data_IF_506952847113
#
_entry.id   IF_506952847113
#
_cell.length_a   1.000
_cell.length_b   1.000
_cell.length_c   1.000
_cell.angle_alpha   90.00
_cell.angle_beta   90.00
_cell.angle_gamma   90.00
#
_symmetry.space_group_name_H-M   'P 1'
#
loop_
_entity.id
_entity.type
_entity.pdbx_description
1 polymer ?
#
# COMPACT_ATOMS: atom_id res chain seq x y z
N UNK A 1 -0.62 2.30 -10.07
CA UNK A 1 0.66 3.45 -10.33
C UNK A 1 1.67 3.23 -10.96
N UNK A 2 2.07 2.77 -12.00
CA UNK A 2 3.32 2.05 -12.34
C UNK A 2 4.31 3.28 -12.49
N UNK A 3 4.57 4.70 -11.94
CA UNK A 3 5.55 5.92 -11.97
C UNK A 3 5.84 6.03 -10.87
N UNK A 4 4.99 6.08 -9.75
CA UNK A 4 5.17 5.96 -8.23
C UNK A 4 5.92 4.37 -8.14
N UNK A 5 5.47 3.50 -8.41
CA UNK A 5 6.12 2.16 -8.52
C UNK A 5 7.39 2.03 -8.60
N UNK A 6 7.72 2.65 -9.97
CA UNK A 6 9.24 3.09 -10.21
C UNK A 6 10.09 3.45 -9.45
N UNK A 7 9.78 4.63 -9.34
CA UNK A 7 10.21 5.71 -8.27
C UNK A 7 11.09 5.24 -6.59
N UNK A 8 10.05 3.81 -6.88
CA UNK A 8 9.97 3.26 -4.98
C UNK A 8 11.12 2.42 -5.20
N UNK A 9 10.43 1.38 -6.24
CA UNK A 9 11.53 0.38 -6.57
C UNK A 9 12.64 0.57 -7.10
N UNK A 10 12.97 1.69 -7.25
CA UNK A 10 14.53 2.27 -7.82
C UNK A 10 15.53 1.98 -6.78
N UNK A 11 15.33 2.68 -5.57
CA UNK A 11 16.20 2.09 -4.87
C UNK A 11 16.87 0.70 -4.19
N UNK A 12 15.22 0.02 -3.69
CA UNK A 12 15.23 -1.30 -4.17
C UNK A 12 16.34 -2.44 -4.71
N UNK A 13 15.85 -2.02 -6.31
CA UNK A 13 17.12 -2.23 -7.57
C UNK A 13 18.67 -1.75 -7.38
N UNK A 14 18.77 -0.73 -6.88
CA UNK A 14 20.07 -0.43 -6.44
C UNK A 14 20.59 -1.35 -5.62
N UNK A 15 19.77 -1.14 -3.86
CA UNK A 15 20.32 -2.27 -3.10
C UNK A 15 20.71 -3.68 -3.44
N UNK A 16 19.62 -4.30 -3.93
CA UNK A 16 19.14 -5.59 -3.76
C UNK A 16 20.41 -6.27 -5.18
N UNK A 17 20.72 -5.09 -6.36
CA UNK A 17 21.57 -5.57 -7.52
C UNK A 17 20.17 -6.11 -8.38
N UNK A 18 20.83 -6.48 -10.26
CA UNK A 18 20.34 -6.58 -10.73
C UNK A 18 19.61 -8.11 -10.93
N UNK A 19 20.17 -8.52 -10.29
CA UNK A 19 20.04 -10.03 -10.17
C UNK A 19 18.61 -10.87 -9.21
N UNK A 20 17.94 -9.85 -9.00
CA UNK A 20 16.20 -9.98 -7.59
C UNK A 20 14.95 -9.78 -9.05
N UNK A 21 14.23 -10.53 -9.01
CA UNK A 21 13.39 -10.61 -9.55
C UNK A 21 12.44 -9.75 -8.76
N UNK A 22 11.91 -8.80 -9.02
CA UNK A 22 11.07 -8.00 -8.41
C UNK A 22 9.63 -7.37 -9.38
N UNK A 23 8.58 -8.22 -8.44
CA UNK A 23 7.20 -8.18 -8.86
C UNK A 23 6.73 -7.35 -8.24
N UNK A 24 5.33 -6.59 -8.28
CA UNK A 24 4.73 -5.49 -7.68
C UNK A 24 3.32 -6.28 -8.06
N UNK A 25 2.58 -6.77 -7.28
CA UNK A 25 1.05 -6.87 -6.88
C UNK A 25 0.25 -5.53 -6.16
N UNK A 26 -0.80 -4.91 -7.52
CA UNK A 26 -1.08 -3.46 -7.48
C UNK A 26 -2.57 -3.74 -6.49
N UNK A 27 -3.06 -3.42 -5.31
CA UNK A 27 -3.98 -3.33 -5.10
C UNK A 27 -5.64 -3.01 -5.87
N UNK A 28 -6.65 -3.10 -5.85
CA UNK A 28 -8.04 -3.15 -6.65
C UNK A 28 -8.52 -1.82 -5.73
N UNK A 29 -8.93 -1.90 -4.69
CA UNK A 29 -9.46 -0.76 -4.33
C UNK A 29 -8.88 0.52 -4.20
N UNK A 30 -9.82 1.66 -4.80
CA UNK A 30 -9.31 3.11 -5.42
C UNK A 30 -9.12 3.89 -4.05
N UNK A 31 -8.16 4.20 -3.86
CA UNK A 31 -8.00 5.19 -2.51
C UNK A 31 -8.68 5.93 -2.66
N UNK A 32 -8.84 7.27 -1.59
CA UNK A 32 -9.76 8.98 -1.60
C UNK A 32 -9.34 9.46 -0.50
N UNK A 33 -8.95 10.55 -0.99
CA UNK A 33 -8.28 11.21 -0.16
C UNK A 33 -9.58 11.91 0.87
N UNK A 34 -9.18 12.07 2.14
CA UNK A 34 -10.38 12.44 3.02
C UNK A 34 -9.11 13.35 3.91
N UNK A 35 -9.74 14.97 3.28
CA UNK A 35 -9.24 16.08 4.29
C UNK A 35 -9.46 15.84 6.16
N UNK A 36 -8.43 16.36 6.96
CA UNK A 36 -8.28 16.04 8.21
C UNK A 36 -8.22 14.45 8.57
N UNK A 37 -8.57 13.89 7.35
CA UNK A 37 -8.55 12.25 8.29
C UNK A 37 -7.01 11.92 7.68
N UNK A 38 -6.52 11.99 6.37
CA UNK A 38 -5.11 11.76 6.07
C UNK A 38 -4.25 12.64 5.94
N UNK A 39 -2.83 12.14 6.68
CA UNK A 39 -1.67 13.13 7.17
C UNK A 39 -1.63 13.79 5.43
N UNK A 40 -1.88 14.81 5.06
CA UNK A 40 -2.00 15.84 4.14
C UNK A 40 -1.14 15.04 2.91
N UNK A 41 -2.07 14.38 1.86
CA UNK A 41 -1.73 13.92 0.71
C UNK A 41 0.49 13.62 0.77
N UNK A 42 0.33 12.86 -0.08
CA UNK A 42 1.73 12.58 -0.71
C UNK A 42 2.09 13.97 -1.54
N UNK A 43 3.59 13.87 -0.52
CA UNK A 43 4.55 15.03 -0.89
C UNK A 43 4.48 15.21 -2.98
N UNK A 44 4.72 17.06 -2.73
CA UNK A 44 4.68 17.66 -4.48
C UNK A 44 5.06 16.32 -5.14
N UNK A 45 6.27 15.86 -4.85
CA UNK A 45 6.67 14.84 -5.79
C UNK A 45 5.87 14.23 -6.11
N UNK A 46 5.54 13.04 -5.11
CA UNK A 46 3.88 12.24 -4.99
C UNK A 46 2.90 12.16 -5.75
N UNK A 47 2.32 13.58 -5.58
CA UNK A 47 1.25 13.86 -7.04
C UNK A 47 1.75 14.04 -8.30
N UNK A 48 3.12 14.59 -8.46
CA UNK A 48 3.82 14.73 -9.97
C UNK A 48 3.85 13.39 -10.38
N UNK A 49 4.19 12.79 -9.75
CA UNK A 49 4.40 11.30 -10.11
C UNK A 49 3.36 10.21 -10.25
N UNK A 50 2.70 10.59 -10.16
CA UNK A 50 1.17 9.83 -9.64
C UNK A 50 0.30 10.19 -11.16
N UNK A 51 0.51 11.35 -11.86
CA UNK A 51 0.47 12.04 -13.04
C UNK A 51 -1.63 12.28 -13.42
N UNK A 52 -2.19 11.83 -11.65
CA UNK A 52 -4.03 11.64 -11.54
C UNK A 52 -4.04 10.52 -11.81
N UNK A 53 -3.53 9.26 -11.65
CA UNK A 53 -4.19 8.13 -11.40
C UNK A 53 -4.18 7.96 -10.34
N UNK A 54 -5.15 7.28 -10.34
CA UNK A 54 -5.35 6.77 -8.80
C UNK A 54 -4.63 5.87 -7.88
N UNK A 55 -4.58 5.59 -6.68
CA UNK A 55 -3.95 5.23 -5.97
C UNK A 55 -4.34 3.97 -5.72
N UNK A 56 -4.09 2.63 -5.92
CA UNK A 56 -4.98 1.80 -5.08
C UNK A 56 -4.45 0.94 -4.00
N UNK A 57 -5.23 0.40 -2.91
CA UNK A 57 -5.30 -0.17 -1.83
C UNK A 57 -5.59 -1.67 -1.79
N UNK A 58 -5.03 -2.61 -0.86
CA UNK A 58 -5.62 -3.95 -1.37
C UNK A 58 -6.82 -4.04 -0.01
N UNK A 59 -6.84 -3.03 1.28
CA UNK A 59 -7.81 -2.71 1.84
C UNK A 59 -8.19 -1.31 2.35
N UNK A 60 -9.64 -1.86 3.06
CA UNK A 60 -10.24 -0.66 3.63
C UNK A 60 -10.06 -0.79 5.21
N UNK A 61 -10.38 0.23 6.09
CA UNK A 61 -9.85 0.03 7.50
C UNK A 61 -11.00 1.50 7.61
N UNK A 62 -11.34 1.21 9.23
CA UNK A 62 -12.05 1.77 9.92
C UNK A 62 -11.76 2.37 11.58
N UNK A 63 -11.83 3.00 11.99
CA UNK A 63 -11.25 3.27 13.69
C UNK A 63 -12.72 3.34 14.60
N UNK A 64 -12.62 2.51 15.46
CA UNK A 64 -14.41 3.33 16.62
C UNK A 64 -13.89 4.57 17.07
N UNK A 65 -12.77 4.71 16.88
CA UNK A 65 -12.35 6.74 17.73
C UNK A 65 -12.92 7.93 17.09
N UNK A 66 -13.69 8.02 17.44
CA UNK A 66 -14.56 9.62 17.08
C UNK A 66 -13.69 10.84 17.55
N UNK A 67 -12.78 10.69 18.05
CA UNK A 67 -11.98 12.08 17.73
C UNK A 67 -11.27 12.34 16.95
N UNK A 68 -11.33 13.96 16.08
CA UNK A 68 -10.65 14.64 14.86
C UNK A 68 -9.61 14.53 14.99
N UNK A 69 -8.41 13.65 14.62
CA UNK A 69 -7.37 13.68 14.60
C UNK A 69 -6.82 12.66 13.57
N UNK A 70 -5.63 12.81 12.90
CA UNK A 70 -4.98 12.23 11.43
C UNK A 70 -4.93 10.48 11.98
N UNK A 71 -5.33 9.45 11.07
CA UNK A 71 -5.69 8.71 11.01
C UNK A 71 -4.61 7.55 11.71
N UNK A 72 -3.67 8.01 11.05
CA UNK A 72 -2.22 7.67 11.38
C UNK A 72 -1.90 7.57 13.10
N UNK A 73 -2.23 8.75 13.56
CA UNK A 73 -2.50 8.47 15.30
C UNK A 73 -3.35 7.70 15.90
N UNK A 74 -4.90 7.09 15.25
CA UNK A 74 -5.30 6.85 15.83
C UNK A 74 -4.98 4.98 15.53
N UNK A 75 -4.44 4.80 14.53
CA UNK A 75 -3.92 3.64 14.38
C UNK A 75 -2.99 3.21 15.07
N UNK A 76 -2.39 3.96 15.96
CA UNK A 76 -1.10 3.67 17.11
C UNK A 76 -1.46 4.19 18.30
N UNK A 77 -2.76 4.15 18.70
CA UNK A 77 -3.13 4.49 20.34
C UNK A 77 -3.75 2.85 20.50
N UNK A 78 -3.53 2.34 21.24
CA UNK A 78 -3.76 0.96 22.17
C UNK A 78 -5.16 1.37 22.33
N UNK A 79 -5.47 2.06 22.73
CA UNK A 79 -7.15 2.61 23.10
C UNK A 79 -7.93 2.46 21.52
N UNK A 80 -7.66 2.20 20.52
CA UNK A 80 -8.83 2.27 19.51
C UNK A 80 -8.71 0.95 18.88
N UNK A 81 -9.87 0.30 18.18
CA UNK A 81 -9.73 -0.81 18.00
C UNK A 81 -10.18 -0.38 16.44
N UNK A 82 -8.96 -0.71 15.50
CA UNK A 82 -8.92 -0.89 13.68
C UNK A 82 -9.71 -2.01 13.49
N UNK A 83 -10.81 -1.80 12.42
CA UNK A 83 -11.56 -2.33 11.80
C UNK A 83 -10.50 -2.83 10.20
N UNK A 84 -10.61 -3.88 9.85
CA UNK A 84 -10.22 -4.00 8.63
C UNK A 84 -11.37 -4.47 7.57
N UNK A 85 -11.30 -4.03 6.22
CA UNK A 85 -12.59 -4.63 5.36
C UNK A 85 -11.69 -4.63 4.10
N UNK A 86 -11.73 -5.86 3.23
CA UNK A 86 -11.54 -6.50 2.32
C UNK A 86 -10.25 -7.08 2.42
N UNK A 87 -9.96 -7.39 3.65
CA UNK A 87 -8.07 -7.87 4.05
C UNK A 87 -8.31 -9.51 3.73
N UNK A 88 -9.44 -10.36 3.83
CA UNK A 88 -9.52 -11.20 3.28
C UNK A 88 -9.52 -11.78 2.24
N UNK A 89 -10.21 -11.35 1.10
CA UNK A 89 -10.08 -11.01 -0.43
C UNK A 89 -8.45 -10.51 -0.85
N UNK A 90 -7.87 -9.58 -0.03
CA UNK A 90 -6.38 -9.29 -0.23
C UNK A 90 -5.49 -10.38 -0.28
N UNK A 91 -5.80 -11.47 0.74
CA UNK A 91 -4.98 -12.22 1.39
C UNK A 91 -5.02 -13.30 -0.23
N UNK A 92 -6.51 -13.66 0.02
CA UNK A 92 -6.89 -14.97 -1.37
C UNK A 92 -6.10 -14.46 -2.48
N UNK A 93 -5.67 -13.51 -2.92
CA UNK A 93 -5.58 -12.45 -4.08
C UNK A 93 -4.27 -12.56 -4.53
N UNK A 94 -3.70 -12.55 -3.32
CA UNK A 94 -1.84 -12.81 -2.88
C UNK A 94 -1.41 -14.41 -2.94
N UNK A 95 -2.48 -15.45 -2.12
CA UNK A 95 -2.22 -17.00 -2.32
C UNK A 95 -2.38 -17.08 -3.98
N UNK A 96 -3.30 -16.75 -4.58
CA UNK A 96 -3.92 -16.85 -5.81
C UNK A 96 -2.54 -16.70 -6.75
N UNK A 97 -2.11 -15.01 -6.54
CA UNK A 97 -0.36 -14.87 -7.56
C UNK A 97 0.69 -15.97 -7.24
N UNK A 98 0.82 -16.43 -5.65
CA UNK A 98 1.70 -17.44 -5.27
C UNK A 98 1.42 -18.36 -6.23
N UNK A 99 -0.05 -19.10 -5.91
CA UNK A 99 -0.35 -20.35 -6.49
C UNK A 99 -0.19 -20.31 -8.25
N UNK A 100 -0.04 -19.72 -9.03
CA UNK A 100 -0.08 -19.04 -10.45
C UNK A 100 1.21 -18.67 -11.10
N UNK A 101 2.06 -17.70 -10.45
CA UNK A 101 3.54 -17.60 -10.22
C UNK A 101 4.46 -17.85 -10.17
N UNK A 102 3.97 -18.77 -8.66
CA UNK A 102 5.23 -19.67 -8.12
C UNK A 102 5.52 -18.70 -6.89
N UNK A 103 6.48 -19.77 -6.19
CA UNK A 103 6.48 -19.00 -4.60
C UNK A 103 7.75 -17.90 -4.61
N UNK A 104 7.51 -17.13 -3.25
CA UNK A 104 8.10 -15.73 -3.27
C UNK A 104 9.10 -16.15 -2.08
N UNK A 105 10.01 -14.94 -1.83
CA UNK A 105 11.04 -15.44 -0.82
C UNK A 105 10.80 -14.39 0.29
N UNK A 106 9.81 -12.94 -0.37
CA UNK A 106 10.35 -11.59 0.85
C UNK A 106 9.03 -11.17 0.45
N UNK A 107 7.67 -11.03 1.08
CA UNK A 107 6.87 -9.91 0.89
C UNK A 107 7.53 -8.18 1.48
N UNK A 108 7.38 -7.27 0.65
CA UNK A 108 7.58 -6.38 1.06
C UNK A 108 6.24 -4.88 1.03
N UNK A 109 6.04 -4.64 2.08
CA UNK A 109 4.56 -3.77 1.80
C UNK A 109 5.28 -2.15 1.82
N UNK A 110 4.83 -1.32 0.41
CA UNK A 110 4.96 -0.25 0.23
C UNK A 110 3.48 0.66 0.52
N UNK A 111 3.24 1.11 1.47
CA UNK A 111 2.57 2.31 2.06
C UNK A 111 1.62 1.71 1.15
N UNK A 112 0.76 1.52 0.22
CA UNK A 112 -0.58 1.17 -0.25
C UNK A 112 -0.46 -0.34 -1.63
N UNK A 113 1.47 -1.18 -1.94
CA UNK A 113 1.09 -2.10 -2.51
C UNK A 113 2.25 -2.81 -1.99
N UNK A 114 1.81 -4.62 -2.31
CA UNK A 114 2.85 -5.07 -2.05
C UNK A 114 3.68 -5.47 -3.19
N UNK A 115 5.26 -5.43 -2.68
CA UNK A 115 6.15 -6.11 -3.22
C UNK A 115 6.38 -7.23 -3.08
N UNK A 116 6.03 -8.67 -4.10
CA UNK A 116 6.66 -9.80 -3.96
C UNK A 116 7.87 -10.27 -4.87
N UNK A 117 8.67 -10.65 -3.76
CA UNK A 117 9.83 -10.98 -4.25
C UNK A 117 10.11 -12.78 -4.36
#
# INVERSE_FOLDING_TARGET
NENLVSFQLSGFKQALGKEVDLRVLEGDMAWRYQEGVDNHDADPMSIQLSKGREFKVWFEHDTDDPRERIDFFKQQDPGVQVTYRGAEEAAERFLRHVEEEGPVDVVVGLFEGSIVV
#
